data_IF_409443943260
#
_entry.id   IF_409443943260
#
_cell.length_a   1.000
_cell.length_b   1.000
_cell.length_c   1.000
_cell.angle_alpha   90.00
_cell.angle_beta   90.00
_cell.angle_gamma   90.00
#
_symmetry.space_group_name_H-M   'P 1'
#
loop_
_entity.id
_entity.type
_entity.pdbx_description
1 polymer ?
#
# COMPACT_ATOMS: atom_id res chain seq x y z
N UNK A 1 -3.34 88.18 -9.79
CA UNK A 1 -3.47 87.60 -8.04
C UNK A 1 -4.45 86.55 -7.91
N UNK A 2 -3.68 85.22 -7.87
CA UNK A 2 -5.23 84.78 -7.60
C UNK A 2 -3.96 83.13 -7.61
N UNK A 3 -3.23 82.59 -6.97
CA UNK A 3 -2.38 81.21 -6.62
C UNK A 3 -3.47 79.86 -6.70
N UNK A 4 -3.32 78.89 -7.73
CA UNK A 4 -4.61 77.76 -7.34
C UNK A 4 -3.52 76.89 -7.40
N UNK A 5 -3.09 76.18 -6.42
CA UNK A 5 -2.77 75.10 -5.83
C UNK A 5 -3.18 73.80 -6.73
N UNK A 6 -2.13 72.99 -7.66
CA UNK A 6 -2.33 71.91 -8.19
C UNK A 6 -1.94 71.21 -7.10
N UNK A 7 -3.06 70.18 -6.20
CA UNK A 7 -3.15 69.50 -5.83
C UNK A 7 -2.71 67.87 -6.56
N UNK A 8 -1.80 67.22 -6.80
CA UNK A 8 -1.38 66.15 -7.35
C UNK A 8 -1.78 64.39 -6.56
N UNK A 9 -2.90 64.17 -7.22
CA UNK A 9 -3.31 62.74 -6.93
C UNK A 9 -2.49 61.89 -7.29
N UNK A 10 -1.98 61.97 -7.01
CA UNK A 10 -1.16 60.06 -6.22
C UNK A 10 -1.87 59.31 -6.16
N UNK A 11 -2.80 58.56 -7.60
CA UNK A 11 -3.39 57.20 -7.19
C UNK A 11 -3.29 56.28 -6.45
N UNK A 12 -2.70 55.22 -5.44
CA UNK A 12 -2.17 54.20 -4.99
C UNK A 12 -2.05 53.17 -6.52
N UNK A 13 -0.76 52.88 -6.42
CA UNK A 13 -0.25 51.90 -7.53
C UNK A 13 -0.52 50.80 -7.86
N UNK A 14 -1.73 50.66 -8.41
CA UNK A 14 -2.62 49.19 -8.52
C UNK A 14 -1.31 48.03 -9.36
N UNK A 15 -0.46 48.89 -9.57
CA UNK A 15 0.36 47.72 -10.77
C UNK A 15 1.56 46.25 -9.88
N UNK A 16 1.62 47.02 -8.55
CA UNK A 16 2.08 45.63 -7.47
C UNK A 16 1.71 44.39 -7.02
N UNK A 17 0.13 44.85 -7.07
CA UNK A 17 -0.70 43.88 -6.70
C UNK A 17 -0.52 42.42 -7.31
N UNK A 18 -0.76 42.69 -8.58
CA UNK A 18 -0.94 41.62 -10.04
C UNK A 18 0.18 40.60 -10.45
N UNK A 19 1.47 41.31 -9.57
CA UNK A 19 2.79 40.87 -10.18
C UNK A 19 2.97 39.38 -8.76
N UNK A 20 2.32 40.22 -7.58
CA UNK A 20 2.37 38.91 -6.58
C UNK A 20 1.19 37.64 -6.23
N UNK A 21 0.45 38.35 -7.21
CA UNK A 21 -0.91 36.70 -6.93
C UNK A 21 -0.49 35.52 -7.47
N UNK A 22 0.73 35.46 -9.14
CA UNK A 22 1.00 34.61 -9.65
C UNK A 22 1.71 33.42 -8.84
N UNK A 23 2.93 34.33 -8.25
CA UNK A 23 3.91 33.05 -7.53
C UNK A 23 2.97 32.44 -6.28
N UNK A 24 2.55 33.46 -5.83
CA UNK A 24 1.44 32.76 -4.42
C UNK A 24 0.61 31.64 -4.82
N UNK A 25 -0.09 32.06 -6.22
CA UNK A 25 -0.81 31.02 -6.81
C UNK A 25 -0.12 29.62 -6.77
N UNK A 26 1.15 29.83 -7.84
CA UNK A 26 1.94 28.78 -7.56
C UNK A 26 2.41 27.87 -6.56
N UNK A 27 2.95 28.65 -5.06
CA UNK A 27 3.19 28.14 -3.82
C UNK A 27 1.98 27.24 -3.44
N UNK A 28 0.72 27.90 -3.55
CA UNK A 28 -0.22 27.25 -3.29
C UNK A 28 -0.59 25.60 -3.77
N UNK A 29 -1.04 26.11 -4.89
CA UNK A 29 -0.92 24.62 -6.05
C UNK A 29 -0.04 23.81 -5.57
N UNK A 30 1.87 24.06 -5.29
CA UNK A 30 2.25 22.80 -5.05
C UNK A 30 2.14 22.42 -3.64
N UNK A 31 1.86 23.79 -2.84
CA UNK A 31 1.38 22.77 -1.35
C UNK A 31 0.39 22.08 -0.90
N UNK A 32 -0.52 22.06 -2.37
CA UNK A 32 -1.59 21.18 -2.01
C UNK A 32 -1.40 20.22 -3.06
N UNK A 33 -0.71 19.99 -4.16
CA UNK A 33 0.05 18.89 -4.22
C UNK A 33 0.91 18.25 -3.50
N UNK A 34 1.68 18.49 -2.79
CA UNK A 34 2.59 18.60 -1.90
C UNK A 34 1.53 17.26 -0.63
N UNK A 35 1.07 17.91 -0.01
CA UNK A 35 -0.12 17.46 0.91
C UNK A 35 -1.28 16.45 0.39
N UNK A 36 -1.87 16.22 -0.85
CA UNK A 36 -2.14 15.40 -1.61
C UNK A 36 -1.17 13.73 -1.41
N UNK A 37 0.54 14.26 -2.32
CA UNK A 37 1.33 13.32 -2.45
C UNK A 37 1.11 12.53 -0.76
N UNK A 38 1.49 13.64 0.44
CA UNK A 38 1.85 12.85 2.05
C UNK A 38 0.72 12.33 2.40
N UNK A 39 -0.63 12.79 2.04
CA UNK A 39 -1.90 12.36 2.47
C UNK A 39 -1.72 10.69 1.68
N UNK A 40 -1.90 10.54 0.40
CA UNK A 40 -1.82 9.34 -0.41
C UNK A 40 -0.73 8.20 0.13
N UNK A 41 0.39 8.98 0.40
CA UNK A 41 1.18 8.09 1.14
C UNK A 41 1.21 7.41 2.44
N UNK A 42 0.75 8.15 3.37
CA UNK A 42 0.11 7.90 4.63
C UNK A 42 -0.81 6.48 4.58
N UNK A 43 -1.78 6.96 3.80
CA UNK A 43 -2.93 5.92 3.52
C UNK A 43 -2.46 4.70 3.03
N UNK A 44 -1.71 4.56 2.26
CA UNK A 44 -0.95 3.41 1.62
C UNK A 44 -0.08 3.08 2.98
N UNK A 45 0.51 3.67 4.06
CA UNK A 45 1.27 2.97 4.87
C UNK A 45 0.15 2.56 5.98
N UNK A 46 -0.58 3.11 6.05
CA UNK A 46 -1.90 2.85 7.18
C UNK A 46 -2.37 1.22 6.81
N UNK A 47 -2.95 1.46 5.25
CA UNK A 47 -3.05 0.07 5.16
C UNK A 47 -2.63 -1.18 4.97
N UNK A 48 -1.16 -0.95 4.48
CA UNK A 48 -0.23 -2.02 4.79
C UNK A 48 0.11 -2.27 6.25
N UNK A 49 0.34 -1.70 6.82
CA UNK A 49 0.27 -1.85 8.63
C UNK A 49 -1.29 -2.28 8.96
N UNK A 50 -2.55 -2.31 8.94
CA UNK A 50 -3.62 -2.63 8.87
C UNK A 50 -3.98 -4.17 8.50
N UNK A 51 -3.33 -4.02 7.27
CA UNK A 51 -3.04 -5.80 6.75
C UNK A 51 -2.31 -6.58 7.90
N UNK A 52 -0.83 -5.62 7.70
CA UNK A 52 -0.08 -6.89 8.42
C UNK A 52 -0.73 -6.92 9.87
N UNK A 53 -1.44 -6.06 10.71
CA UNK A 53 -1.61 -6.25 12.20
C UNK A 53 -2.88 -7.52 12.14
N UNK A 54 -3.52 -7.52 11.00
CA UNK A 54 -4.68 -8.19 10.78
C UNK A 54 -4.21 -9.89 10.63
N UNK A 55 -2.91 -10.48 9.87
CA UNK A 55 -2.61 -11.25 9.78
C UNK A 55 -1.53 -11.40 10.88
N UNK A 56 -1.20 -10.58 11.83
CA UNK A 56 -0.62 -11.28 12.67
C UNK A 56 -1.53 -11.76 14.20
N UNK A 57 -2.56 -11.39 14.37
CA UNK A 57 -3.71 -11.80 14.69
C UNK A 57 -4.33 -12.89 14.53
N UNK A 58 -4.88 -12.57 13.19
CA UNK A 58 -5.16 -13.87 12.44
C UNK A 58 -4.36 -15.28 12.88
N UNK A 59 -3.28 -15.38 12.38
CA UNK A 59 -1.45 -16.38 12.85
C UNK A 59 -2.08 -16.78 13.98
N UNK A 60 -2.30 -15.50 15.29
CA UNK A 60 -1.91 -15.92 16.10
C UNK A 60 -3.21 -16.58 16.92
N UNK A 61 -4.22 -16.29 16.40
CA UNK A 61 -5.63 -17.13 16.50
C UNK A 61 -5.45 -18.31 16.27
N UNK A 62 -5.07 -18.40 14.62
CA UNK A 62 -4.91 -19.99 14.26
C UNK A 62 -3.62 -20.91 15.46
N UNK A 63 -2.28 -20.22 15.82
CA UNK A 63 -1.95 -20.84 16.62
C UNK A 63 -2.29 -21.39 17.73
N UNK A 64 -3.75 -20.69 18.60
CA UNK A 64 -4.41 -21.27 19.32
C UNK A 64 -5.37 -21.83 19.32
N UNK A 65 -5.58 -21.78 18.15
CA UNK A 65 -7.13 -22.76 17.54
C UNK A 65 -6.71 -23.82 16.89
N UNK A 66 -5.53 -23.98 16.17
CA UNK A 66 -5.31 -24.66 15.12
C UNK A 66 -6.63 -24.51 13.60
N UNK A 67 -7.11 -23.62 14.42
CA UNK A 67 -8.34 -23.52 13.20
C UNK A 67 -7.75 -22.37 12.04
N UNK A 68 -7.31 -23.50 10.73
CA UNK A 68 -6.85 -22.51 9.48
C UNK A 68 -6.70 -23.66 8.68
N UNK A 69 -6.67 -23.20 7.49
CA UNK A 69 -6.45 -24.25 6.16
C UNK A 69 -5.39 -23.61 5.15
N UNK A 70 -4.66 -24.02 4.51
CA UNK A 70 -3.60 -23.72 3.31
C UNK A 70 -4.01 -24.91 2.06
N UNK A 71 -4.23 -24.01 1.16
CA UNK A 71 -4.54 -25.13 -0.49
C UNK A 71 -3.58 -24.57 -1.04
N UNK A 72 -2.53 -24.59 -2.09
CA UNK A 72 -2.24 -24.69 -2.76
C UNK A 72 -2.17 -25.10 -4.64
N UNK A 73 -2.43 -24.25 -5.36
CA UNK A 73 -2.81 -24.75 -6.60
C UNK A 73 -4.43 -25.48 -6.60
N UNK A 74 -5.35 -25.09 -5.54
CA UNK A 74 -6.28 -25.54 -5.67
C UNK A 74 -6.45 -27.11 -4.52
N UNK A 75 -4.80 -27.48 -4.57
CA UNK A 75 -5.05 -28.43 -3.45
C UNK A 75 -4.64 -28.36 -1.95
N UNK A 76 -5.42 -28.11 -1.15
CA UNK A 76 -5.24 -28.25 0.32
C UNK A 76 -3.60 -29.18 1.01
N UNK A 77 -2.91 -28.68 1.31
CA UNK A 77 -1.87 -28.95 2.23
C UNK A 77 -1.69 -28.84 3.32
N UNK A 78 -0.85 -30.12 4.45
CA UNK A 78 -0.59 -30.33 5.58
C UNK A 78 0.01 -28.81 5.65
N UNK A 79 -0.18 -27.86 7.02
CA UNK A 79 0.63 -27.00 6.96
C UNK A 79 0.60 -26.89 8.93
N UNK A 80 1.81 -26.01 9.36
CA UNK A 80 1.41 -25.91 10.76
C UNK A 80 1.42 -24.70 11.33
N UNK A 81 1.48 -24.22 12.24
CA UNK A 81 1.66 -22.73 12.94
C UNK A 81 2.47 -22.21 12.56
N UNK A 82 3.98 -22.91 12.91
CA UNK A 82 4.80 -22.44 12.66
C UNK A 82 5.59 -21.94 10.86
N UNK A 83 5.02 -22.61 10.40
CA UNK A 83 5.03 -22.04 8.46
C UNK A 83 4.16 -21.08 8.34
N UNK A 84 2.77 -20.36 9.15
CA UNK A 84 2.52 -19.34 9.54
C UNK A 84 2.83 -18.38 9.94
N UNK A 85 3.88 -18.50 11.01
CA UNK A 85 4.38 -17.92 11.25
C UNK A 85 5.89 -17.29 10.43
N UNK A 86 6.67 -18.69 10.03
CA UNK A 86 7.61 -17.94 9.18
C UNK A 86 7.28 -17.45 7.97
N UNK A 87 6.13 -17.82 7.16
CA UNK A 87 5.24 -16.45 6.47
C UNK A 87 5.21 -15.08 6.69
N UNK A 88 4.68 -15.12 7.66
CA UNK A 88 4.66 -13.55 8.58
C UNK A 88 6.02 -12.97 8.78
N UNK A 89 7.04 -13.32 9.15
CA UNK A 89 8.29 -13.39 9.35
C UNK A 89 8.87 -12.67 8.08
N UNK A 90 8.65 -13.80 6.65
CA UNK A 90 8.84 -13.28 5.31
C UNK A 90 8.26 -11.89 5.33
N UNK A 91 7.19 -11.97 5.25
CA UNK A 91 6.53 -10.98 4.46
C UNK A 91 6.93 -9.37 5.54
N UNK A 92 7.00 -9.49 6.53
CA UNK A 92 7.39 -8.13 7.82
C UNK A 92 8.54 -7.88 7.26
N UNK A 93 9.74 -8.62 6.43
CA UNK A 93 11.02 -8.02 5.76
C UNK A 93 10.71 -7.16 4.49
N UNK A 94 9.55 -7.75 3.70
CA UNK A 94 9.60 -7.67 2.45
C UNK A 94 9.16 -5.97 2.42
N UNK A 95 8.43 -5.71 3.12
CA UNK A 95 7.37 -4.39 2.95
C UNK A 95 6.78 -4.77 1.81
N UNK A 96 5.59 -3.14 1.42
CA UNK A 96 4.80 -3.23 0.65
C UNK A 96 5.39 -2.65 -0.52
N UNK A 97 5.06 -3.22 -1.96
CA UNK A 97 5.34 -2.95 -3.15
C UNK A 97 4.40 -1.72 -3.58
N UNK A 98 3.24 -2.57 -4.68
CA UNK A 98 3.03 -1.40 -5.52
C UNK A 98 1.75 -2.06 -4.70
N UNK A 99 0.83 -0.97 -4.78
CA UNK A 99 -1.04 -1.50 -4.26
C UNK A 99 -1.67 -1.82 -5.82
N UNK A 100 -2.53 -2.82 -6.29
CA UNK A 100 -3.17 -3.49 -7.28
C UNK A 100 -4.33 -3.72 -7.22
N UNK A 101 -4.84 -4.67 -8.25
CA UNK A 101 -6.42 -5.17 -8.53
C UNK A 101 -5.17 -6.62 -8.77
N UNK A 102 -6.13 -7.51 -7.94
CA UNK A 102 -5.51 -9.05 -8.15
C UNK A 102 -5.92 -9.82 -9.24
N UNK A 103 -4.58 -10.63 -10.07
CA UNK A 103 -4.75 -11.17 -11.02
C UNK A 103 -5.91 -11.74 -11.27
N UNK A 104 -6.78 -11.91 -12.23
CA UNK A 104 -7.78 -12.23 -12.81
C UNK A 104 -7.80 -13.91 -12.67
N UNK A 105 -6.54 -14.59 -12.85
CA UNK A 105 -6.40 -15.86 -12.48
C UNK A 105 -6.69 -16.48 -11.14
N UNK A 106 -6.84 -17.55 -10.49
CA UNK A 106 -7.29 -17.87 -9.35
C UNK A 106 -5.43 -18.13 -8.58
N UNK A 107 -5.71 -17.72 -7.20
CA UNK A 107 -4.30 -17.73 -6.39
C UNK A 107 -3.60 -18.93 -6.72
N UNK A 108 -2.32 -18.64 -6.84
CA UNK A 108 -1.45 -19.91 -6.30
C UNK A 108 -1.55 -20.78 -5.08
N UNK A 109 -1.80 -19.52 -4.12
CA UNK A 109 -2.01 -20.33 -2.39
C UNK A 109 -3.26 -19.41 -1.88
N UNK A 110 -3.57 -19.87 -1.37
CA UNK A 110 -4.80 -19.20 -0.54
C UNK A 110 -4.95 -19.97 1.04
N UNK A 111 -4.80 -18.80 2.30
CA UNK A 111 -4.21 -19.34 3.35
C UNK A 111 -5.95 -18.74 3.96
N UNK A 112 -6.63 -19.45 4.91
CA UNK A 112 -7.94 -19.31 5.05
C UNK A 112 -7.34 -19.38 6.89
N UNK A 113 -7.58 -18.31 7.87
CA UNK A 113 -6.92 -18.49 9.04
C UNK A 113 -8.49 -18.77 9.92
N UNK A 114 -9.61 -19.24 9.52
CA UNK A 114 -10.74 -19.62 10.21
C UNK A 114 -11.37 -18.31 10.86
N UNK A 115 -11.12 -17.21 10.82
CA UNK A 115 -11.73 -15.89 11.34
C UNK A 115 -11.65 -14.99 10.90
N UNK A 116 -12.68 -15.81 9.32
CA UNK A 116 -12.64 -14.64 8.07
C UNK A 116 -11.57 -13.55 7.28
N UNK A 117 -10.43 -13.75 8.02
CA UNK A 117 -9.17 -13.32 7.61
C UNK A 117 -8.94 -14.35 6.69
N UNK A 118 -8.64 -14.18 5.33
CA UNK A 118 -7.98 -14.78 3.82
C UNK A 118 -6.91 -14.11 3.35
N UNK A 119 -5.19 -14.95 3.00
CA UNK A 119 -4.77 -14.52 2.69
C UNK A 119 -4.21 -14.81 0.94
N UNK A 120 -4.19 -14.50 0.03
CA UNK A 120 -4.82 -14.79 -0.91
C UNK A 120 -3.06 -14.77 -1.70
N UNK A 121 -2.45 -15.37 -2.19
CA UNK A 121 -0.94 -14.69 -2.97
C UNK A 121 -1.00 -15.41 -4.58
N UNK A 122 -0.77 -14.62 -5.52
CA UNK A 122 -0.23 -14.99 -6.68
C UNK A 122 1.49 -14.88 -7.02
N UNK A 123 1.34 -15.46 -8.29
CA UNK A 123 2.81 -15.60 -8.71
C UNK A 123 2.65 -14.42 -9.70
N UNK A 124 3.60 -13.40 -9.33
CA UNK A 124 3.16 -12.20 -10.85
C UNK A 124 4.78 -12.14 -11.64
N UNK A 125 5.45 -11.45 -12.33
CA UNK A 125 6.27 -11.21 -12.87
C UNK A 125 7.05 -10.22 -12.43
N UNK A 126 7.81 -9.64 -11.72
CA UNK A 126 8.04 -8.15 -11.50
C UNK A 126 9.30 -7.08 -12.59
N UNK A 127 8.64 -6.00 -12.43
CA UNK A 127 8.38 -5.31 -14.07
C UNK A 127 10.21 -4.85 -13.72
N UNK A 128 10.91 -4.51 -12.38
CA UNK A 128 12.31 -4.73 -12.17
C UNK A 128 12.78 -5.41 -11.00
N UNK A 129 13.06 -6.60 -10.93
CA UNK A 129 13.54 -7.48 -10.01
C UNK A 129 14.88 -6.46 -9.22
N UNK A 130 15.00 -6.41 -8.90
CA UNK A 130 15.77 -5.83 -7.39
C UNK A 130 16.61 -6.98 -7.18
N UNK A 131 16.40 -8.37 -7.69
CA UNK A 131 17.54 -9.62 -7.37
C UNK A 131 17.28 -10.21 -9.03
N UNK A 132 17.75 -11.55 -9.16
CA UNK A 132 17.93 -12.41 -9.66
C UNK A 132 16.84 -13.11 -10.39
N UNK A 133 15.29 -12.75 -9.51
CA UNK A 133 14.54 -13.82 -9.54
C UNK A 133 13.36 -13.13 -10.43
N UNK A 134 12.69 -13.52 -11.14
CA UNK A 134 11.86 -12.60 -12.19
C UNK A 134 10.30 -12.87 -11.84
N UNK A 135 10.08 -13.79 -10.73
CA UNK A 135 8.39 -13.65 -10.15
C UNK A 135 8.36 -13.22 -8.62
N UNK A 136 7.87 -12.35 -8.58
CA UNK A 136 8.00 -12.12 -6.83
C UNK A 136 6.07 -12.40 -6.54
N UNK A 137 5.34 -12.61 -5.29
CA UNK A 137 4.10 -12.85 -4.76
C UNK A 137 3.71 -10.91 -5.23
N UNK A 138 2.27 -11.30 -5.83
CA UNK A 138 1.23 -10.57 -5.04
C UNK A 138 0.23 -10.85 -3.87
N UNK A 139 -0.14 -10.03 -3.12
CA UNK A 139 -0.25 -10.18 -1.43
C UNK A 139 -2.09 -9.60 -1.85
N UNK A 140 -3.12 -10.30 -1.70
CA UNK A 140 -4.68 -9.78 -1.04
C UNK A 140 -4.78 -10.47 0.38
N UNK A 141 -4.63 -10.11 1.20
CA UNK A 141 -5.74 -9.98 2.20
C UNK A 141 -6.79 -9.12 2.55
N UNK A 142 -7.71 -10.51 2.62
CA UNK A 142 -9.28 -9.91 2.85
C UNK A 142 -9.36 -10.11 4.33
N UNK A 143 -10.08 -8.78 5.06
CA UNK A 143 -10.61 -8.74 6.81
C UNK A 143 -12.03 -9.68 6.79
N UNK A 144 -12.22 -9.99 7.53
CA UNK A 144 -13.76 -10.22 8.20
C UNK A 144 -14.56 -9.00 7.86
N UNK A 145 -14.55 -8.20 7.79
CA UNK A 145 -15.12 -7.00 7.42
C UNK A 145 -15.54 -7.24 5.96
N UNK A 146 -14.85 -8.26 5.24
CA UNK A 146 -15.41 -7.64 3.96
C UNK A 146 -14.31 -7.31 2.79
N UNK A 147 -13.67 -6.06 3.85
CA UNK A 147 -12.37 -5.30 3.04
C UNK A 147 -11.68 -6.06 2.64
N UNK A 148 -10.90 -5.67 1.55
CA UNK A 148 -9.66 -6.17 0.49
C UNK A 148 -8.69 -5.00 0.59
N UNK A 149 -7.13 -5.63 0.55
CA UNK A 149 -6.52 -5.07 0.26
C UNK A 149 -5.19 -5.98 -0.93
N UNK A 150 -4.93 -5.74 -1.73
CA UNK A 150 -3.72 -6.15 -2.19
C UNK A 150 -2.61 -5.19 -2.98
N UNK A 151 -1.30 -5.79 -2.30
CA UNK A 151 -0.02 -5.32 -3.08
C UNK A 151 0.71 -6.07 -3.46
N UNK A 152 1.73 -5.93 -4.31
CA UNK A 152 3.00 -6.99 -4.85
C UNK A 152 3.86 -6.28 -3.66
N UNK A 153 4.82 -7.64 -4.28
CA UNK A 153 6.49 -7.54 -3.18
C UNK A 153 7.52 -7.53 -4.18
N UNK A 154 8.41 -7.27 -4.35
CA UNK A 154 9.69 -7.81 -5.30
C UNK A 154 10.92 -7.89 -4.11
N UNK A 155 10.88 -7.98 -3.01
CA UNK A 155 11.72 -7.72 -1.87
C UNK A 155 11.78 -9.69 -1.63
N UNK A 156 10.74 -10.40 -1.95
CA UNK A 156 11.27 -12.37 -1.78
C UNK A 156 10.62 -13.17 -2.72
N UNK A 157 11.30 -14.07 -4.01
CA UNK A 157 11.10 -14.42 -4.31
C UNK A 157 9.62 -15.76 -4.40
N UNK A 158 9.07 -15.39 -5.39
CA UNK A 158 7.68 -16.62 -4.61
C UNK A 158 7.86 -18.12 -4.48
N UNK A 159 9.15 -18.44 -4.88
CA UNK A 159 9.68 -19.88 -4.06
C UNK A 159 10.12 -20.03 -2.51
N UNK A 160 10.50 -18.95 -2.13
CA UNK A 160 10.42 -18.84 -0.83
C UNK A 160 9.31 -19.04 -0.11
N UNK A 161 8.33 -18.67 -0.38
CA UNK A 161 6.74 -19.19 -0.30
C UNK A 161 6.41 -19.91 -0.50
N UNK A 162 6.53 -20.57 -1.10
CA UNK A 162 5.80 -22.19 -2.08
C UNK A 162 6.85 -23.23 -1.23
N UNK A 163 8.08 -23.04 -1.17
CA UNK A 163 8.74 -24.00 0.15
C UNK A 163 8.30 -23.96 1.57
N UNK A 164 7.48 -23.26 2.34
CA UNK A 164 7.21 -23.01 3.51
C UNK A 164 5.68 -24.37 3.04
N UNK A 165 5.28 -24.48 2.07
CA UNK A 165 4.24 -25.23 2.20
C UNK A 165 4.07 -26.35 1.09
N UNK A 166 4.94 -26.77 0.65
CA UNK A 166 6.00 -27.80 -0.01
C UNK A 166 6.41 -29.48 0.98
#
# INVERSE_FOLDING_TARGET
MGLYDAVDRNGPNRKGEKTLRKPLLIVAILSVAFAALVLWTLRYQLQYRACFSALTDATRSARRTGAFTVTVDGAAVSADANDLSDLLRLLSMAGAGRTGDAPADPPRITIDYGDGTVLDIWEVPLVNPANDWPNGPFLRCTFPSGRTYGYDTDQIPMSRITYLFS
#
